data_IF_539140714084
#
_entry.id   IF_539140714084
#
_cell.length_a   1.000
_cell.length_b   1.000
_cell.length_c   1.000
_cell.angle_alpha   90.00
_cell.angle_beta   90.00
_cell.angle_gamma   90.00
#
_symmetry.space_group_name_H-M   'P 1'
#
loop_
_entity.id
_entity.type
_entity.pdbx_description
1 polymer ?
#
# COMPACT_ATOMS: atom_id res chain seq x y z
N UNK A 1 -6.69 -22.85 -8.24
CA UNK A 1 -5.87 -21.53 -8.36
C UNK A 1 -6.87 -20.84 -7.49
N UNK A 2 -6.73 -20.55 -6.03
CA UNK A 2 -7.25 -19.34 -5.90
C UNK A 2 -6.65 -17.91 -6.46
N UNK A 3 -7.49 -17.18 -7.21
CA UNK A 3 -7.34 -15.67 -7.68
C UNK A 3 -7.17 -14.72 -6.47
N UNK A 4 -6.22 -14.44 -6.81
CA UNK A 4 -5.96 -13.15 -5.54
C UNK A 4 -6.98 -11.57 -6.01
N UNK A 5 -7.28 -11.34 -5.42
CA UNK A 5 -8.01 -9.84 -5.86
C UNK A 5 -7.31 -8.97 -5.39
N UNK A 6 -7.31 -7.17 -5.69
CA UNK A 6 -7.20 -5.98 -5.56
C UNK A 6 -7.32 -5.86 -3.68
N UNK A 7 -8.48 -6.44 -3.25
CA UNK A 7 -9.05 -6.08 -1.85
C UNK A 7 -7.53 -6.89 -1.16
N UNK A 8 -7.57 -8.21 -1.43
CA UNK A 8 -6.56 -9.30 -1.02
C UNK A 8 -5.01 -8.33 -1.08
N UNK A 9 -4.91 -7.84 -1.83
CA UNK A 9 -3.96 -7.28 -1.73
C UNK A 9 -3.35 -6.35 -0.81
N UNK A 10 -5.15 -5.11 -0.68
CA UNK A 10 -4.37 -3.89 0.38
C UNK A 10 -4.98 -4.41 1.25
N UNK A 11 -5.70 -5.72 1.66
CA UNK A 11 -6.07 -5.85 3.34
C UNK A 11 -4.82 -6.60 3.83
N UNK A 12 -3.44 -6.79 3.15
CA UNK A 12 -2.70 -7.57 3.56
C UNK A 12 -1.29 -6.28 3.61
N UNK A 13 -1.46 -5.09 2.57
CA UNK A 13 -0.75 -3.84 3.15
C UNK A 13 -1.32 -3.70 4.56
N UNK A 14 -2.59 -3.41 4.85
CA UNK A 14 -3.04 -2.98 5.82
C UNK A 14 -2.51 -3.93 7.36
N UNK A 15 -2.34 -4.80 7.13
CA UNK A 15 -2.19 -6.06 8.52
C UNK A 15 -0.75 -5.61 8.31
N UNK A 16 -0.13 -5.72 7.48
CA UNK A 16 1.16 -5.48 7.84
C UNK A 16 1.85 -3.95 8.10
N UNK A 17 1.04 -3.36 8.47
CA UNK A 17 1.45 -1.82 8.21
C UNK A 17 1.16 -1.79 10.16
N UNK A 18 -0.44 -2.37 10.33
CA UNK A 18 -0.33 -2.56 11.89
C UNK A 18 -0.06 -3.27 12.73
N UNK A 19 0.50 -4.24 12.14
CA UNK A 19 2.22 -5.31 12.49
C UNK A 19 3.43 -4.58 13.11
N UNK A 20 3.24 -3.52 12.44
CA UNK A 20 4.50 -2.51 12.60
C UNK A 20 5.21 -1.97 11.47
N UNK A 21 5.77 -0.86 11.69
CA UNK A 21 6.49 -0.07 10.49
C UNK A 21 7.67 -0.80 10.12
N UNK A 22 8.42 -1.45 10.47
CA UNK A 22 9.46 -2.57 10.19
C UNK A 22 9.05 -3.59 8.95
N UNK A 23 7.26 -3.65 8.87
CA UNK A 23 7.10 -4.29 7.35
C UNK A 23 6.98 -3.38 6.04
N UNK A 24 7.26 -2.12 6.12
CA UNK A 24 6.93 -1.10 5.47
C UNK A 24 7.71 -1.87 3.99
N UNK A 25 8.73 -2.53 4.25
CA UNK A 25 9.41 -3.06 2.77
C UNK A 25 8.28 -3.87 1.98
N UNK A 26 7.67 -4.66 2.97
CA UNK A 26 6.80 -6.15 2.27
C UNK A 26 5.96 -5.30 1.64
N UNK A 27 4.55 -4.03 2.54
CA UNK A 27 4.11 -3.15 1.79
C UNK A 27 4.37 -2.34 0.45
N UNK A 28 5.75 -2.35 0.67
CA UNK A 28 5.96 -1.55 -0.84
C UNK A 28 6.24 -2.74 -1.93
N UNK A 29 6.86 -3.81 -1.57
CA UNK A 29 6.41 -5.31 -2.05
C UNK A 29 5.20 -5.65 -3.13
N UNK A 30 4.28 -5.66 -2.19
CA UNK A 30 2.83 -5.31 -2.52
C UNK A 30 2.13 -4.51 -3.34
N UNK A 31 2.31 -3.45 -3.31
CA UNK A 31 2.09 -2.02 -3.92
C UNK A 31 2.34 -1.86 -5.24
N UNK A 32 4.09 -2.36 -5.26
CA UNK A 32 4.52 -2.56 -6.64
C UNK A 32 4.06 -3.48 -7.61
N UNK A 33 3.54 -4.61 -6.62
CA UNK A 33 3.15 -6.04 -7.51
C UNK A 33 1.25 -5.42 -8.45
N UNK A 34 0.53 -4.80 -7.25
CA UNK A 34 -0.63 -4.30 -7.50
C UNK A 34 -0.34 -3.55 -8.23
N UNK A 35 0.32 -2.65 -8.37
CA UNK A 35 0.96 -1.57 -9.45
C UNK A 35 1.14 -1.83 -11.17
N UNK A 36 1.73 -3.12 -11.29
CA UNK A 36 2.80 -3.73 -12.27
C UNK A 36 1.66 -4.81 -12.81
N UNK A 37 0.41 -5.11 -12.28
CA UNK A 37 -0.21 -6.25 -12.25
C UNK A 37 -1.62 -5.63 -12.89
N UNK A 38 -1.96 -4.76 -12.05
CA UNK A 38 -3.47 -3.73 -12.43
C UNK A 38 -3.28 -2.52 -13.29
N UNK A 39 -1.88 -1.96 -13.42
CA UNK A 39 -1.89 -0.76 -14.20
C UNK A 39 -2.73 0.52 -13.64
N UNK A 40 -3.18 0.36 -12.97
CA UNK A 40 -3.78 1.73 -11.85
C UNK A 40 -3.49 2.90 -12.64
N UNK A 41 -4.84 3.60 -12.90
CA UNK A 41 -4.61 5.33 -13.01
C UNK A 41 -4.14 6.01 -11.23
N UNK A 42 -3.80 7.57 -12.05
CA UNK A 42 -3.05 8.21 -10.75
C UNK A 42 -4.03 8.14 -9.70
N UNK A 43 -5.27 8.35 -9.87
CA UNK A 43 -6.63 8.60 -9.01
C UNK A 43 -6.71 7.10 -8.00
N UNK A 44 -6.40 6.33 -8.48
CA UNK A 44 -6.46 4.82 -7.78
C UNK A 44 -5.36 4.82 -6.93
N UNK A 45 -4.10 4.87 -7.89
CA UNK A 45 -3.02 4.80 -6.79
C UNK A 45 -3.22 5.71 -5.19
N UNK A 46 -3.34 7.09 -5.41
CA UNK A 46 -3.89 7.83 -4.42
C UNK A 46 -4.69 7.21 -3.44
N UNK A 47 -5.73 6.87 -4.33
CA UNK A 47 -7.34 6.28 -3.47
C UNK A 47 -6.36 4.98 -2.63
N UNK A 48 -5.59 3.99 -3.07
CA UNK A 48 -5.18 2.97 -2.45
C UNK A 48 -3.81 3.17 -1.57
N UNK A 49 -3.41 4.29 -1.23
CA UNK A 49 -2.64 5.03 -0.41
C UNK A 49 -2.99 5.48 0.79
N UNK A 50 -4.57 6.33 0.68
CA UNK A 50 -5.19 6.40 1.69
C UNK A 50 -5.98 5.41 2.13
N UNK A 51 -6.19 4.93 0.97
CA UNK A 51 -6.93 3.53 2.09
C UNK A 51 -6.25 2.70 2.90
N UNK A 52 -4.72 2.36 2.32
CA UNK A 52 -3.69 1.27 3.86
C UNK A 52 -3.44 2.14 4.85
N UNK A 53 -3.43 3.70 4.34
CA UNK A 53 -3.08 4.54 5.92
C UNK A 53 -3.96 4.26 6.39
N UNK A 54 -5.43 4.69 6.00
CA UNK A 54 -6.19 4.96 6.88
C UNK A 54 -6.84 3.84 7.62
N UNK A 55 -6.68 2.58 6.86
CA UNK A 55 -7.28 1.08 7.31
C UNK A 55 -6.07 0.75 8.33
N UNK A 56 -4.86 1.22 8.45
CA UNK A 56 -3.38 0.74 9.20
C UNK A 56 -3.48 1.41 10.44
N UNK A 57 -4.34 2.33 10.74
CA UNK A 57 -4.49 3.37 12.04
C UNK A 57 -3.56 4.30 12.05
N UNK A 58 -2.25 4.13 11.49
CA UNK A 58 -0.99 4.67 12.02
C UNK A 58 -1.23 6.32 12.58
N UNK A 59 0.00 6.67 12.86
CA UNK A 59 0.15 7.79 13.12
C UNK A 59 -0.10 8.82 12.35
N UNK A 60 -0.19 10.06 12.17
CA UNK A 60 -0.72 11.21 11.20
C UNK A 60 0.69 11.88 10.64
N UNK A 61 1.70 11.61 11.85
CA UNK A 61 3.21 11.75 10.93
C UNK A 61 3.80 10.75 9.87
N UNK A 62 2.90 9.93 10.51
CA UNK A 62 3.71 8.29 9.34
C UNK A 62 3.24 8.53 8.15
N UNK A 63 1.82 9.52 7.68
CA UNK A 63 1.37 9.97 6.68
C UNK A 63 2.48 9.99 5.70
N UNK A 64 2.69 10.98 5.97
CA UNK A 64 3.88 12.11 4.82
C UNK A 64 4.99 10.44 4.40
N UNK A 65 5.82 10.04 5.53
CA UNK A 65 6.65 9.02 5.05
C UNK A 65 6.01 8.01 4.27
N UNK A 66 4.59 7.33 4.53
CA UNK A 66 4.49 6.42 3.58
C UNK A 66 4.10 6.71 2.21
N UNK A 67 3.40 7.98 1.89
CA UNK A 67 3.49 8.70 0.71
C UNK A 67 4.60 8.77 -0.08
N UNK A 68 5.84 9.28 0.45
CA UNK A 68 7.04 9.26 -0.07
C UNK A 68 7.24 8.06 -0.28
N UNK A 69 7.44 7.27 0.65
CA UNK A 69 8.32 5.78 -0.32
C UNK A 69 7.68 4.96 -0.76
N UNK A 70 5.90 5.25 -0.92
CA UNK A 70 5.18 4.32 -1.97
C UNK A 70 5.17 5.00 -3.65
N UNK A 71 5.46 6.32 -3.28
CA UNK A 71 5.56 7.31 -4.44
C UNK A 71 6.73 7.21 -5.20
N UNK A 72 8.10 6.68 -4.29
CA UNK A 72 8.95 6.40 -4.82
C UNK A 72 9.29 5.66 -5.86
N UNK A 73 8.47 4.73 -6.11
CA UNK A 73 8.14 3.26 -6.57
C UNK A 73 7.95 3.26 -7.80
N UNK A 74 7.26 4.27 -8.16
CA UNK A 74 6.34 5.07 -9.71
C UNK A 74 7.10 5.57 -10.71
N UNK A 75 8.65 5.85 -10.37
CA UNK A 75 9.34 6.63 -11.01
C UNK A 75 10.01 5.63 -12.06
#
# INVERSE_FOLDING_TARGET
MKTISVNDLKERMIDLLKDGWENLDYVKCLFFTWVEMFEPEEDEINNMMDEIYTGSMLEEDSRVELYAELNSMLV
#
